data_IF_036099243284
#
_entry.id   IF_036099243284
#
_cell.length_a   1.000
_cell.length_b   1.000
_cell.length_c   1.000
_cell.angle_alpha   90.00
_cell.angle_beta   90.00
_cell.angle_gamma   90.00
#
_symmetry.space_group_name_H-M   'P 1'
#
loop_
_entity.id
_entity.type
_entity.pdbx_description
1 polymer ?
#
# COMPACT_ATOMS: atom_id res chain seq x y z
N UNK A 1 -13.27 -21.94 6.08
CA UNK A 1 -14.09 -20.55 5.52
C UNK A 1 -13.04 -19.77 6.13
N UNK A 2 -12.10 -18.49 4.99
CA UNK A 2 -11.46 -17.51 5.18
C UNK A 2 -11.85 -16.61 5.89
N UNK A 3 -10.94 -16.06 6.45
CA UNK A 3 -11.18 -14.96 7.48
C UNK A 3 -9.77 -13.78 6.54
N UNK A 4 -10.86 -12.43 6.51
CA UNK A 4 -9.83 -11.57 5.41
C UNK A 4 -9.88 -10.36 6.39
N UNK A 5 -8.77 -9.86 6.27
CA UNK A 5 -8.37 -8.14 7.28
C UNK A 5 -7.57 -7.71 6.06
N UNK A 6 -8.15 -6.33 6.86
CA UNK A 6 -7.59 -5.02 5.81
C UNK A 6 -7.10 -3.86 6.49
N UNK A 7 -6.00 -3.43 6.28
CA UNK A 7 -5.02 -2.80 6.81
C UNK A 7 -4.90 -1.23 5.19
N UNK A 8 -5.36 -0.43 6.06
CA UNK A 8 -5.08 1.13 4.90
C UNK A 8 -3.77 1.77 5.50
N UNK A 9 -3.31 2.07 4.24
CA UNK A 9 -1.79 2.75 4.89
C UNK A 9 -1.65 4.01 3.41
N UNK A 10 -1.23 5.06 4.02
CA UNK A 10 -0.59 5.98 2.71
C UNK A 10 1.17 5.84 2.99
N UNK A 11 1.09 5.55 1.38
CA UNK A 11 2.21 5.24 0.63
C UNK A 11 2.72 6.39 0.22
N UNK A 12 4.13 6.31 -0.21
CA UNK A 12 4.59 7.90 -0.78
C UNK A 12 5.84 6.98 -1.37
N UNK A 13 6.47 7.28 -2.57
CA UNK A 13 7.45 7.46 -3.25
C UNK A 13 8.08 8.28 -3.53
N UNK A 14 9.02 8.93 -4.06
CA UNK A 14 9.88 9.84 -5.01
C UNK A 14 10.51 9.83 -6.51
N UNK A 15 9.68 8.76 -6.80
CA UNK A 15 9.77 7.87 -8.20
C UNK A 15 8.50 7.53 -9.01
N UNK A 16 7.36 7.27 -8.34
CA UNK A 16 6.13 6.96 -8.76
C UNK A 16 5.25 6.77 -7.70
N UNK A 17 3.82 6.40 -8.26
CA UNK A 17 2.81 5.76 -7.43
C UNK A 17 2.78 4.19 -7.87
N UNK A 18 3.68 3.73 -8.76
CA UNK A 18 3.54 2.02 -8.93
C UNK A 18 4.30 2.17 -7.69
N UNK A 19 5.43 2.23 -7.93
CA UNK A 19 6.84 2.60 -6.57
C UNK A 19 6.27 2.55 -5.35
N UNK A 20 5.41 2.91 -5.05
CA UNK A 20 4.74 3.46 -4.14
C UNK A 20 4.06 2.38 -3.81
N UNK A 21 2.99 2.15 -4.46
CA UNK A 21 2.06 0.46 -4.14
C UNK A 21 3.14 -0.49 -3.65
N UNK A 22 4.10 -1.01 -4.99
CA UNK A 22 5.12 -1.59 -4.49
C UNK A 22 5.80 -1.67 -3.47
N UNK A 23 6.36 -0.38 -2.54
CA UNK A 23 6.93 -0.52 -1.39
C UNK A 23 5.85 -0.79 -0.39
N UNK A 24 4.71 -0.24 -0.27
CA UNK A 24 3.73 -0.64 1.07
C UNK A 24 3.38 -2.11 0.61
N UNK A 25 3.67 -2.73 -0.34
CA UNK A 25 3.12 -4.33 -0.04
C UNK A 25 4.88 -4.81 0.22
N UNK A 26 5.54 -4.82 -0.15
CA UNK A 26 6.93 -5.08 0.26
C UNK A 26 7.09 -5.12 1.83
N UNK A 27 7.11 -3.75 2.23
CA UNK A 27 6.65 -3.62 3.60
C UNK A 27 5.67 -4.44 4.57
N UNK A 28 4.62 -4.50 4.23
CA UNK A 28 3.53 -5.64 4.58
C UNK A 28 3.99 -7.22 4.41
N UNK A 29 4.43 -7.53 3.61
CA UNK A 29 4.88 -8.56 3.22
C UNK A 29 5.92 -9.10 4.77
N UNK A 30 6.69 -7.82 5.16
CA UNK A 30 7.19 -8.44 6.22
C UNK A 30 7.03 -8.75 7.31
N UNK A 31 5.74 -8.46 7.92
CA UNK A 31 5.17 -8.87 9.00
C UNK A 31 3.57 -9.22 8.98
N UNK A 32 3.01 -9.65 7.59
CA UNK A 32 1.46 -9.70 7.04
C UNK A 32 2.00 -11.09 6.02
N UNK A 33 1.06 -12.36 6.40
CA UNK A 33 1.25 -13.38 5.40
C UNK A 33 -0.02 -13.81 4.69
N UNK A 34 0.03 -14.08 3.68
CA UNK A 34 -0.92 -14.24 2.76
C UNK A 34 -1.66 -12.94 2.30
N UNK A 35 -1.17 -12.12 1.72
CA UNK A 35 -1.48 -11.12 0.94
C UNK A 35 -1.56 -11.14 0.09
N UNK A 36 -3.30 -10.86 -0.42
CA UNK A 36 -4.31 -11.34 -1.41
C UNK A 36 -4.31 -10.65 -2.56
N UNK A 37 -4.51 -9.13 -2.05
CA UNK A 37 -4.68 -8.06 -2.91
C UNK A 37 -4.25 -6.56 -2.38
N UNK A 38 -4.18 -5.61 -3.04
CA UNK A 38 -3.84 -4.05 -3.05
C UNK A 38 -5.17 -3.56 -3.73
N UNK A 39 -5.80 -2.64 -3.11
CA UNK A 39 -6.19 -1.48 -3.60
C UNK A 39 -6.00 -0.41 -3.67
N UNK A 40 -5.58 0.87 -5.03
CA UNK A 40 -4.88 1.96 -4.41
C UNK A 40 -5.86 2.99 -5.23
N UNK A 41 -6.11 3.66 -3.92
CA UNK A 41 -7.10 5.21 -4.27
C UNK A 41 -6.59 6.70 -3.47
N UNK A 42 -6.82 7.34 -4.31
CA UNK A 42 -6.43 8.64 -4.13
C UNK A 42 -4.94 9.43 -4.46
N UNK A 43 -5.04 8.60 -5.36
CA UNK A 43 -3.60 9.13 -5.78
C UNK A 43 -3.52 10.37 -5.75
N UNK A 44 -2.30 11.05 -5.71
CA UNK A 44 -1.78 12.96 -5.42
C UNK A 44 -0.38 12.78 -5.41
N UNK A 45 0.31 14.06 -5.15
CA UNK A 45 1.48 14.28 -5.54
C UNK A 45 1.45 15.36 -4.80
N UNK A 46 3.06 15.42 -4.14
CA UNK A 46 3.45 17.22 -3.45
C UNK A 46 4.21 17.42 -4.74
N UNK A 47 3.94 18.80 -5.06
CA UNK A 47 4.81 19.91 -5.73
C UNK A 47 5.62 20.54 -4.54
N UNK A 48 6.60 20.72 -5.94
CA UNK A 48 7.72 21.92 -4.91
C UNK A 48 8.72 23.27 -6.42
N UNK A 49 8.26 23.83 -6.32
CA UNK A 49 9.09 24.82 -7.57
C UNK A 49 8.71 24.31 -8.99
N UNK A 50 7.48 23.91 -8.68
CA UNK A 50 6.66 23.88 -10.37
C UNK A 50 6.83 22.16 -10.37
N UNK A 51 7.63 21.43 -9.82
CA UNK A 51 8.04 20.31 -9.82
C UNK A 51 7.34 19.13 -9.02
N UNK A 52 6.89 17.67 -9.25
CA UNK A 52 6.19 17.06 -8.45
C UNK A 52 7.83 16.19 -7.70
N UNK A 53 7.87 16.18 -6.17
CA UNK A 53 8.62 15.81 -5.61
C UNK A 53 8.35 14.15 -5.17
N UNK A 54 7.01 14.15 -4.76
CA UNK A 54 6.68 12.73 -4.11
C UNK A 54 4.87 12.47 -4.11
N UNK A 55 5.24 10.98 -4.68
CA UNK A 55 3.48 10.70 -5.17
C UNK A 55 3.24 9.96 -4.06
N UNK A 56 1.99 10.20 -3.69
CA UNK A 56 1.67 9.73 -2.58
C UNK A 56 0.25 8.89 -3.02
N UNK A 57 -0.34 7.89 -2.22
CA UNK A 57 -1.60 7.32 -2.56
C UNK A 57 -1.71 6.29 -1.04
N UNK A 58 -3.12 6.18 -1.40
CA UNK A 58 -3.88 5.37 -0.06
C UNK A 58 -3.90 4.09 -0.47
N UNK A 59 -3.58 2.62 0.19
CA UNK A 59 -4.07 1.34 -0.39
C UNK A 59 -4.42 0.98 0.59
N UNK A 60 -5.04 -0.11 0.20
CA UNK A 60 -6.04 -1.18 1.29
C UNK A 60 -5.45 -2.47 0.95
N UNK A 61 -5.08 -3.38 1.97
CA UNK A 61 -4.39 -4.34 2.01
C UNK A 61 -4.93 -5.37 2.71
N UNK A 62 -5.31 -6.28 1.71
CA UNK A 62 -5.88 -7.26 2.25
C UNK A 62 -5.13 -9.13 2.17
N UNK A 63 -5.58 -9.42 3.70
CA UNK A 63 -4.79 -11.06 3.83
C UNK A 63 -5.54 -11.85 4.08
N UNK A 64 -5.21 -13.10 4.29
CA UNK A 64 -5.99 -13.80 4.78
C UNK A 64 -5.57 -14.27 6.00
N UNK A 65 -6.18 -14.48 6.84
CA UNK A 65 -5.85 -14.40 8.29
C UNK A 65 -5.99 -16.06 8.78
N UNK A 66 -5.18 -16.90 9.48
CA UNK A 66 -4.81 -17.75 9.61
C UNK A 66 -6.29 -18.15 10.88
N UNK A 67 -7.27 -19.05 10.34
CA UNK A 67 -8.28 -19.17 11.28
C UNK A 67 -7.73 -19.71 13.14
N UNK A 68 -6.38 -19.66 12.89
CA UNK A 68 -6.21 -20.76 14.58
C UNK A 68 -5.45 -19.57 15.20
N UNK A 69 -5.56 -18.50 14.52
CA UNK A 69 -4.46 -17.58 15.55
C UNK A 69 -5.23 -16.53 16.11
#
# INVERSE_FOLDING_TARGET
>A
MALIKIIELLAESDKSWEDAAEKAVANATRTLRNIRSVWVRNLSAQVHEGKIITWQLNCKISFEKDENT
#
